data_IF_960342777300
#
_entry.id   IF_960342777300
#
_cell.length_a   1.000
_cell.length_b   1.000
_cell.length_c   1.000
_cell.angle_alpha   90.00
_cell.angle_beta   90.00
_cell.angle_gamma   90.00
#
_symmetry.space_group_name_H-M   'P 1'
#
loop_
_entity.id
_entity.type
_entity.pdbx_description
1 polymer ?
#
# COMPACT_ATOMS: atom_id res chain seq x y z
N UNK A 1 -30.59 4.28 14.06
CA UNK A 1 -29.47 4.57 14.04
C UNK A 1 -28.82 3.23 13.28
N UNK A 2 -28.28 3.35 12.13
CA UNK A 2 -27.57 2.29 11.26
C UNK A 2 -26.56 2.35 11.70
N UNK A 3 -25.81 1.51 12.12
CA UNK A 3 -24.38 1.41 11.90
C UNK A 3 -23.87 1.51 10.31
N UNK A 4 -23.30 2.73 9.84
CA UNK A 4 -22.34 3.08 8.89
C UNK A 4 -21.41 1.11 9.03
N UNK A 5 -21.88 0.15 8.40
CA UNK A 5 -20.97 -1.14 8.52
C UNK A 5 -19.92 -0.62 8.18
N UNK A 6 -18.85 -0.13 8.17
CA UNK A 6 -17.46 -0.70 7.57
C UNK A 6 -16.93 -1.58 6.72
N UNK A 7 -17.86 -1.75 5.54
CA UNK A 7 -17.84 -2.93 4.37
C UNK A 7 -16.71 -2.76 3.61
N UNK A 8 -15.93 -3.64 4.26
CA UNK A 8 -14.54 -3.98 3.10
C UNK A 8 -15.18 -4.57 1.88
N UNK A 9 -14.62 -3.87 0.89
CA UNK A 9 -14.74 -3.93 -0.50
C UNK A 9 -13.53 -4.70 -1.13
N UNK A 10 -13.51 -6.10 -1.12
CA UNK A 10 -12.27 -6.55 -1.47
C UNK A 10 -12.23 -6.93 -3.04
N UNK A 11 -10.95 -6.06 -3.44
CA UNK A 11 -10.20 -6.14 -4.67
C UNK A 11 -8.69 -7.35 -4.97
N UNK A 12 -8.95 -8.68 -5.43
CA UNK A 12 -8.10 -9.48 -5.84
C UNK A 12 -7.21 -8.85 -6.38
N UNK A 13 -5.86 -8.84 -6.57
CA UNK A 13 -4.88 -8.63 -7.13
C UNK A 13 -4.28 -9.58 -7.83
N UNK A 14 -3.18 -10.03 -7.02
CA UNK A 14 -2.39 -11.23 -7.90
C UNK A 14 -2.16 -12.69 -6.96
N UNK A 15 -1.81 -13.91 -7.69
CA UNK A 15 -1.29 -14.81 -6.76
C UNK A 15 0.36 -14.42 -5.97
N UNK A 16 0.27 -14.78 -4.32
CA UNK A 16 1.28 -14.30 -3.89
C UNK A 16 2.91 -14.60 -3.84
N UNK A 17 2.37 -15.59 -5.16
CA UNK A 17 4.35 -16.23 -5.65
C UNK A 17 4.69 -15.43 -6.87
N UNK A 18 3.49 -14.56 -7.31
CA UNK A 18 3.41 -14.01 -8.20
C UNK A 18 4.07 -11.74 -7.76
N UNK A 19 4.04 -11.77 -6.76
CA UNK A 19 4.29 -10.93 -5.52
C UNK A 19 5.67 -10.89 -5.59
N UNK A 20 7.10 -10.39 -6.33
CA UNK A 20 8.34 -10.38 -5.78
C UNK A 20 8.06 -9.65 -4.20
N UNK A 21 9.00 -10.22 -3.85
CA UNK A 21 9.64 -9.41 -2.43
C UNK A 21 10.16 -8.32 -2.76
N UNK A 22 9.95 -7.06 -1.92
CA UNK A 22 10.42 -5.53 -2.31
C UNK A 22 9.97 -5.21 -3.59
N UNK A 23 9.39 -5.54 -4.57
CA UNK A 23 9.14 -5.21 -5.38
C UNK A 23 7.81 -4.60 -5.56
N UNK A 24 7.42 -3.34 -5.62
CA UNK A 24 5.74 -2.66 -5.60
C UNK A 24 5.31 -3.12 -7.27
N UNK A 25 3.53 -3.24 -6.80
CA UNK A 25 3.00 -2.89 -8.28
C UNK A 25 1.68 -2.01 -7.68
N UNK A 26 1.61 -1.61 -8.97
CA UNK A 26 -0.16 -1.00 -9.17
C UNK A 26 -0.97 -1.85 -8.88
N UNK A 27 -2.59 -1.37 -8.43
CA UNK A 27 -3.43 -2.18 -7.63
C UNK A 27 -4.64 -0.79 -8.28
N UNK A 28 -5.84 -1.24 -9.02
CA UNK A 28 -6.71 -0.83 -9.38
C UNK A 28 -7.91 -0.84 -8.40
N UNK A 29 -8.86 -0.24 -7.57
CA UNK A 29 -9.46 -0.77 -7.04
C UNK A 29 -10.97 -0.40 -7.73
N UNK A 30 -12.55 -0.69 -7.23
CA UNK A 30 -13.58 -0.83 -8.12
C UNK A 30 -13.86 0.64 -8.31
N UNK A 31 -13.57 1.60 -6.96
CA UNK A 31 -13.86 2.78 -6.92
C UNK A 31 -13.01 3.74 -7.84
N UNK A 32 -11.63 2.97 -8.40
CA UNK A 32 -10.92 4.20 -9.24
C UNK A 32 -9.70 4.35 -8.33
N UNK A 33 -9.83 3.85 -7.24
CA UNK A 33 -8.26 4.00 -6.08
C UNK A 33 -7.18 3.96 -6.69
N UNK A 34 -6.38 3.81 -6.47
CA UNK A 34 -5.08 3.62 -6.97
C UNK A 34 -3.94 3.31 -5.66
N UNK A 35 -3.63 1.74 -5.66
CA UNK A 35 -3.06 1.84 -4.58
C UNK A 35 -1.41 0.43 -5.04
N UNK A 36 -0.51 1.72 -4.22
CA UNK A 36 1.03 0.67 -3.96
C UNK A 36 1.17 -0.54 -3.27
N UNK A 37 1.13 -1.85 -4.12
CA UNK A 37 1.39 -2.73 -3.04
C UNK A 37 2.51 -3.79 -3.14
N UNK A 38 2.58 -4.30 -1.28
CA UNK A 38 4.36 -4.51 -1.86
C UNK A 38 4.43 -5.82 -1.20
N UNK A 39 5.43 -6.74 -1.01
CA UNK A 39 5.51 -7.85 -0.18
C UNK A 39 6.88 -7.88 0.55
N UNK A 40 7.14 -8.12 1.58
CA UNK A 40 8.18 -7.97 2.22
C UNK A 40 8.78 -9.33 2.24
N UNK A 41 10.26 -8.91 2.98
CA UNK A 41 10.67 -10.94 3.18
C UNK A 41 10.62 -11.58 3.71
N UNK A 42 9.91 -11.11 5.20
CA UNK A 42 9.42 -11.11 6.04
C UNK A 42 7.95 -12.11 5.82
N UNK A 43 7.13 -11.95 4.32
CA UNK A 43 5.84 -12.55 3.81
C UNK A 43 4.78 -11.59 3.75
N UNK A 44 4.89 -10.45 4.80
CA UNK A 44 4.15 -9.39 5.03
C UNK A 44 3.50 -8.47 3.57
N UNK A 45 2.29 -8.82 3.45
CA UNK A 45 1.85 -7.79 2.85
C UNK A 45 1.52 -6.13 2.65
N UNK A 46 1.61 -5.20 2.12
CA UNK A 46 1.34 -4.00 3.16
C UNK A 46 1.04 -3.33 1.45
N UNK A 47 0.04 -2.14 1.91
CA UNK A 47 -0.84 -1.34 0.40
C UNK A 47 -0.65 0.19 1.15
N UNK A 48 -0.49 0.50 0.24
CA UNK A 48 -0.62 2.30 0.56
C UNK A 48 -0.93 3.01 -1.03
N UNK A 49 -1.23 4.55 -0.58
CA UNK A 49 -1.96 4.95 -2.01
C UNK A 49 -0.63 5.11 -2.64
N UNK A 50 -0.84 5.03 -4.17
CA UNK A 50 -0.23 5.07 -5.04
C UNK A 50 0.73 6.24 -5.76
N UNK A 51 -0.23 7.50 -5.16
CA UNK A 51 0.01 8.86 -5.64
C UNK A 51 0.82 8.95 -4.75
N UNK A 52 1.87 9.82 -5.18
CA UNK A 52 3.10 10.09 -4.29
C UNK A 52 2.33 11.87 -3.77
N UNK A 53 2.36 12.41 -2.79
CA UNK A 53 2.05 13.36 -2.66
C UNK A 53 2.74 14.93 -2.82
N UNK A 54 4.11 14.83 -2.60
CA UNK A 54 5.14 15.58 -2.98
C UNK A 54 4.72 15.96 -4.77
N UNK A 55 4.79 15.20 -5.65
CA UNK A 55 5.01 15.19 -7.00
C UNK A 55 3.65 14.89 -7.76
N UNK A 56 2.52 14.69 -7.36
CA UNK A 56 1.45 13.82 -7.95
C UNK A 56 0.93 12.97 -9.06
N UNK A 57 2.41 12.40 -9.20
CA UNK A 57 2.40 11.49 -9.90
C UNK A 57 1.72 9.96 -9.17
N UNK A 58 1.42 9.35 -9.95
CA UNK A 58 1.32 7.95 -9.38
C UNK A 58 2.37 6.72 -9.57
N UNK A 59 3.32 6.91 -8.77
CA UNK A 59 4.47 6.22 -8.40
C UNK A 59 5.20 5.30 -7.53
N UNK A 60 4.02 5.52 -6.63
CA UNK A 60 4.87 4.81 -5.33
C UNK A 60 4.85 3.48 -4.96
N UNK A 61 4.31 2.57 -6.02
CA UNK A 61 4.69 1.56 -6.54
C UNK A 61 5.93 1.39 -7.13
N UNK A 62 6.41 2.23 -7.51
CA UNK A 62 7.93 1.85 -8.37
C UNK A 62 9.05 2.63 -7.28
N UNK A 63 8.61 2.65 -5.83
CA UNK A 63 9.11 2.98 -5.53
C UNK A 63 10.81 1.89 -4.92
N UNK A 64 11.36 2.10 -3.84
CA UNK A 64 12.27 1.36 -3.17
C UNK A 64 12.28 0.92 -1.61
N UNK A 65 11.75 -0.62 -1.29
CA UNK A 65 11.51 -0.62 -0.15
C UNK A 65 12.48 -0.81 0.31
N UNK A 66 12.84 -0.56 1.73
CA UNK A 66 14.00 -0.44 3.04
C UNK A 66 13.27 -0.02 4.46
N UNK A 67 14.01 -0.07 5.19
CA UNK A 67 13.90 0.36 6.72
C UNK A 67 14.26 2.06 7.16
N UNK A 68 13.43 2.43 8.33
CA UNK A 68 14.43 3.26 9.00
C UNK A 68 14.31 2.77 10.12
N UNK A 69 15.30 2.82 10.99
CA UNK A 69 15.54 2.51 12.13
C UNK A 69 14.51 1.16 12.53
N UNK A 70 14.50 0.18 11.78
CA UNK A 70 13.79 -1.17 11.94
C UNK A 70 12.23 -1.30 11.35
N UNK A 71 11.73 0.39 10.92
CA UNK A 71 10.25 0.62 10.62
C UNK A 71 10.56 0.65 8.88
N UNK A 72 9.39 -0.56 8.44
CA UNK A 72 9.46 -0.71 6.83
C UNK A 72 8.94 0.48 6.27
N UNK A 73 9.46 0.69 5.61
CA UNK A 73 9.29 2.22 4.61
C UNK A 73 9.39 1.71 2.91
N UNK A 74 8.89 2.79 2.19
CA UNK A 74 8.68 2.76 0.97
C UNK A 74 9.06 4.37 0.81
N UNK A 75 10.71 4.37 -0.04
CA UNK A 75 11.16 5.57 -1.13
C UNK A 75 10.25 5.68 -2.18
N UNK A 76 9.66 7.10 -1.96
CA UNK A 76 9.12 8.12 -3.36
C UNK A 76 10.12 7.66 -4.40
N UNK A 77 9.80 7.41 -6.26
CA UNK A 77 10.88 7.63 -6.66
C UNK A 77 10.80 9.12 -7.38
N UNK A 78 10.20 10.16 -6.72
CA UNK A 78 10.87 11.31 -7.39
C UNK A 78 11.66 12.32 -6.33
N UNK A 79 10.94 12.64 -5.21
CA UNK A 79 11.67 13.30 -4.31
C UNK A 79 12.02 12.84 -3.64
N UNK A 80 12.19 11.55 -3.43
CA UNK A 80 12.46 10.31 -2.30
C UNK A 80 12.41 10.67 -0.73
N UNK A 81 11.20 11.49 -0.53
CA UNK A 81 10.18 10.60 0.48
C UNK A 81 10.19 9.53 1.60
N UNK A 82 10.72 9.07 2.29
CA UNK A 82 10.03 7.77 3.06
C UNK A 82 8.70 7.83 3.73
N UNK A 83 7.78 6.88 2.70
CA UNK A 83 6.59 6.91 3.63
C UNK A 83 6.60 5.40 4.16
N UNK A 84 6.33 5.25 5.95
CA UNK A 84 5.85 3.85 6.64
C UNK A 84 5.21 3.45 6.22
N UNK A 85 5.13 1.90 5.69
CA UNK A 85 4.19 0.98 5.25
C UNK A 85 2.93 0.49 6.00
N UNK A 86 3.12 0.81 7.19
CA UNK A 86 2.13 0.14 8.22
C UNK A 86 0.93 1.54 8.46
N UNK A 87 1.12 2.54 8.52
CA UNK A 87 0.38 3.98 8.68
C UNK A 87 0.54 4.57 7.51
N UNK A 88 1.23 4.56 6.87
CA UNK A 88 1.45 5.65 5.73
C UNK A 88 2.26 7.09 5.64
N UNK A 89 2.47 7.14 7.17
CA UNK A 89 2.97 8.40 7.47
C UNK A 89 4.53 8.73 7.11
N UNK A 90 4.68 9.93 6.24
CA UNK A 90 5.79 10.54 5.77
C UNK A 90 6.71 10.50 6.76
N UNK A 91 7.98 9.32 6.71
CA UNK A 91 8.91 9.86 7.68
C UNK A 91 10.43 10.78 7.62
N UNK A 92 10.00 11.88 6.76
CA UNK A 92 10.69 13.19 6.64
C UNK A 92 9.89 14.46 6.58
N UNK A 93 8.52 14.82 6.70
CA UNK A 93 7.33 15.62 7.01
C UNK A 93 6.20 14.81 7.45
N UNK A 94 6.08 15.09 9.20
CA UNK A 94 5.08 14.31 9.53
C UNK A 94 3.59 15.01 9.46
N UNK A 95 4.29 16.19 8.77
CA UNK A 95 2.24 16.69 7.57
C UNK A 95 1.63 15.82 6.98
N UNK A 96 2.42 15.17 6.27
CA UNK A 96 2.52 14.21 5.03
C UNK A 96 2.01 12.72 5.27
N UNK A 97 1.02 12.10 4.55
CA UNK A 97 0.96 10.87 4.80
C UNK A 97 0.02 10.06 3.22
N UNK A 98 -0.04 8.93 3.31
CA UNK A 98 -0.61 8.24 2.10
C UNK A 98 -1.32 7.73 2.52
N UNK A 99 -2.40 7.58 1.75
CA UNK A 99 -3.82 6.61 2.46
C UNK A 99 -3.40 4.68 2.83
N UNK A 100 -3.58 4.11 3.97
CA UNK A 100 -3.23 2.56 4.25
C UNK A 100 -4.46 2.09 3.91
N UNK A 101 -4.13 0.96 3.11
CA UNK A 101 -5.51 -0.32 2.45
C UNK A 101 -5.28 -1.50 3.62
N UNK A 102 -6.22 -1.95 4.12
CA UNK A 102 -6.10 -3.28 4.33
C UNK A 102 -6.05 -4.83 2.82
N UNK A 103 -4.85 -5.31 3.42
CA UNK A 103 -4.55 -6.16 2.68
C UNK A 103 -4.07 -7.67 3.22
N UNK A 104 -4.56 -8.68 2.36
CA UNK A 104 -4.29 -9.87 3.28
C UNK A 104 -3.88 -11.16 2.11
N UNK A 105 -3.74 -12.33 2.81
CA UNK A 105 -3.46 -13.49 1.67
C UNK A 105 -4.68 -14.35 1.96
N UNK A 106 -4.72 -15.16 0.93
CA UNK A 106 -5.79 -15.61 1.08
C UNK A 106 -5.81 -17.24 1.33
N UNK A 107 -6.47 -18.35 1.83
CA UNK A 107 -6.22 -19.47 2.69
C UNK A 107 -5.86 -20.20 0.68
N UNK A 108 -6.51 -19.12 -0.60
CA UNK A 108 -6.18 -19.80 -1.82
C UNK A 108 -4.91 -19.24 -2.60
N UNK A 109 -3.89 -18.42 -1.70
CA UNK A 109 -2.88 -18.14 -1.90
C UNK A 109 -2.86 -17.26 -2.83
N UNK A 110 -3.79 -15.86 -2.62
CA UNK A 110 -4.26 -14.91 -3.34
C UNK A 110 -4.01 -13.55 -2.52
N UNK A 111 -3.44 -12.59 -3.19
CA UNK A 111 -3.27 -11.56 -2.52
C UNK A 111 -4.80 -10.58 -2.45
N UNK A 112 -5.06 -10.03 -1.15
CA UNK A 112 -6.31 -8.95 -1.74
C UNK A 112 -6.25 -7.71 -1.16
N UNK A 113 -6.74 -6.16 -1.94
CA UNK A 113 -6.60 -5.35 -0.96
C UNK A 113 -8.23 -5.05 -0.93
N UNK A 114 -8.42 -4.15 0.23
CA UNK A 114 -9.69 -3.61 0.18
C UNK A 114 -9.61 -1.99 0.43
N UNK A 115 -10.95 -1.75 0.02
CA UNK A 115 -11.28 -0.07 0.76
C UNK A 115 -11.98 -0.23 1.31
N UNK A 116 -12.35 0.31 2.35
CA UNK A 116 -13.84 0.79 3.48
C UNK A 116 -14.73 1.73 2.57
N UNK A 117 -15.80 0.79 2.43
CA UNK A 117 -17.41 1.55 1.59
C UNK A 117 -17.34 2.34 2.63
N UNK A 118 -17.76 3.73 2.96
CA UNK A 118 -18.36 4.76 3.64
C UNK A 118 -20.09 4.78 3.27
#
# INVERSE_FOLDING_TARGET
>A
MTLLNDIQVWTTACAYDHLIPGRGVGVLLDDGSQVALFRLDDGSVHAVGNVDPFSGAAVMSRGIVGDRGGRAMVQSPILKQAFALDDGSCLDDPRVSVPVYPARVTPEGRIQVARVAV
#
